data_IF_022845709486
#
_entry.id   IF_022845709486
#
_cell.length_a   1.000
_cell.length_b   1.000
_cell.length_c   1.000
_cell.angle_alpha   90.00
_cell.angle_beta   90.00
_cell.angle_gamma   90.00
#
_symmetry.space_group_name_H-M   'P 1'
#
loop_
_entity.id
_entity.type
_entity.pdbx_description
1 polymer ?
#
# COMPACT_ATOMS: atom_id res chain seq x y z
N UNK A 1 -13.97 14.91 8.43
CA UNK A 1 -14.17 13.35 8.28
C UNK A 1 -12.87 12.84 8.03
N UNK A 2 -12.60 11.98 8.61
CA UNK A 2 -11.53 11.75 8.65
C UNK A 2 -11.03 10.27 8.54
N UNK A 3 -10.58 10.08 7.49
CA UNK A 3 -9.97 8.63 6.86
C UNK A 3 -8.64 8.52 7.13
N UNK A 4 -8.57 7.73 8.09
CA UNK A 4 -7.46 7.55 9.07
C UNK A 4 -6.35 6.30 8.13
N UNK A 5 -4.85 6.34 8.19
CA UNK A 5 -4.28 4.89 7.33
C UNK A 5 -3.24 4.43 8.72
N UNK A 6 -3.10 3.47 8.87
CA UNK A 6 -2.32 2.51 10.15
C UNK A 6 -1.28 1.80 9.59
N UNK A 7 -0.29 1.34 10.44
CA UNK A 7 0.72 0.80 10.16
C UNK A 7 -0.12 -0.92 10.41
N UNK A 8 0.31 -1.57 9.95
CA UNK A 8 0.02 -3.21 9.68
C UNK A 8 -0.07 -3.75 11.13
N UNK A 9 1.26 -3.30 11.76
CA UNK A 9 2.24 -3.99 13.05
C UNK A 9 1.94 -2.81 14.30
N UNK A 10 2.12 -1.67 14.19
CA UNK A 10 2.36 -1.40 15.80
C UNK A 10 0.98 -0.14 15.38
N UNK A 11 0.03 -0.30 14.36
CA UNK A 11 -1.02 0.49 14.07
C UNK A 11 -0.76 2.16 14.55
N UNK A 12 0.47 2.96 14.69
CA UNK A 12 1.06 4.30 14.48
C UNK A 12 0.20 4.74 13.31
N UNK A 13 -0.36 5.54 13.19
CA UNK A 13 -0.50 7.11 12.71
C UNK A 13 0.19 7.12 10.82
N UNK A 14 -0.17 6.68 9.56
CA UNK A 14 1.02 6.85 8.78
C UNK A 14 0.23 8.27 8.45
N UNK A 15 -0.92 8.78 8.11
CA UNK A 15 -1.36 9.87 7.28
C UNK A 15 -0.94 10.75 8.29
N UNK A 16 -0.10 11.85 7.76
CA UNK A 16 0.11 13.09 7.93
C UNK A 16 -0.39 14.11 7.55
N UNK A 17 -1.67 15.14 8.07
CA UNK A 17 -1.87 16.19 6.90
C UNK A 17 -3.03 15.55 6.19
N UNK A 18 -2.21 15.73 4.61
CA UNK A 18 -2.59 15.50 3.26
C UNK A 18 -2.17 14.16 2.67
N UNK A 19 -0.83 14.13 3.55
CA UNK A 19 -0.37 13.04 2.76
C UNK A 19 -0.27 11.40 3.56
N UNK A 20 0.17 10.33 3.19
CA UNK A 20 0.13 9.16 3.86
C UNK A 20 2.08 9.20 4.03
N UNK A 21 2.73 9.01 4.90
CA UNK A 21 4.06 8.84 4.97
C UNK A 21 4.47 7.35 4.87
N UNK A 22 5.69 7.07 4.03
CA UNK A 22 5.97 6.03 4.72
C UNK A 22 7.77 5.50 3.84
N UNK A 23 8.36 4.99 4.94
CA UNK A 23 9.77 4.87 4.76
C UNK A 23 10.43 3.69 3.18
N UNK A 24 10.91 4.29 2.55
CA UNK A 24 11.07 3.16 1.36
C UNK A 24 12.31 3.37 1.24
N UNK A 25 13.01 2.47 0.85
CA UNK A 25 14.12 1.99 0.10
C UNK A 25 14.29 0.95 -0.98
N UNK A 26 15.40 0.97 -1.86
CA UNK A 26 15.65 0.44 -2.58
C UNK A 26 16.23 -1.20 -2.37
N UNK A 27 15.57 -2.14 -3.01
CA UNK A 27 16.36 -3.80 -2.98
C UNK A 27 18.09 -3.30 -3.32
N UNK A 28 18.79 -4.12 -2.99
CA UNK A 28 20.02 -4.19 -2.70
C UNK A 28 20.88 -3.10 -3.00
N UNK A 29 20.43 -1.48 -1.97
CA UNK A 29 20.99 0.13 -2.28
C UNK A 29 21.02 -0.31 -0.70
N UNK A 30 22.04 0.93 -0.48
CA UNK A 30 21.60 1.63 0.78
C UNK A 30 20.64 3.05 0.89
N UNK A 31 20.26 3.18 -0.36
CA UNK A 31 19.53 4.20 -0.87
C UNK A 31 18.27 4.65 -0.15
N UNK A 32 17.69 5.44 1.49
CA UNK A 32 16.29 5.27 1.64
C UNK A 32 16.27 6.41 1.48
N UNK A 33 14.99 6.10 2.42
CA UNK A 33 14.03 7.85 2.21
C UNK A 33 12.43 7.62 2.45
N UNK A 34 11.70 9.13 2.54
CA UNK A 34 10.50 8.76 2.75
C UNK A 34 9.82 8.88 1.85
N UNK A 35 8.82 8.75 1.72
CA UNK A 35 7.48 8.86 0.37
C UNK A 35 6.53 9.45 0.78
N UNK A 36 5.69 10.62 0.29
CA UNK A 36 4.73 10.68 0.39
C UNK A 36 3.21 10.38 -0.77
N UNK A 37 2.72 9.50 -0.33
CA UNK A 37 1.37 9.02 -1.18
C UNK A 37 0.02 9.95 -0.70
N UNK A 38 -0.49 9.85 -2.04
CA UNK A 38 -2.11 10.68 -1.66
C UNK A 38 -2.71 9.63 -1.15
N UNK A 39 -3.46 10.22 0.16
CA UNK A 39 -4.19 9.02 0.45
C UNK A 39 -5.80 9.11 -0.39
N UNK A 40 -6.02 9.35 -1.34
CA UNK A 40 -7.58 9.43 -2.40
C UNK A 40 -6.64 8.02 -3.40
N UNK A 41 -7.77 6.89 -3.14
CA UNK A 41 -7.60 6.23 -3.80
C UNK A 41 -7.79 6.43 -5.13
N UNK A 42 -6.44 5.60 -6.11
CA UNK A 42 -6.71 6.29 -7.60
C UNK A 42 -6.03 7.11 -8.09
N UNK A 43 -5.37 8.00 -6.76
CA UNK A 43 -4.33 8.96 -6.95
C UNK A 43 -2.66 8.35 -6.44
N UNK A 44 -2.12 8.26 -7.89
CA UNK A 44 -0.92 8.16 -7.61
C UNK A 44 0.27 8.75 -7.66
N UNK A 45 0.02 10.37 -7.31
CA UNK A 45 0.60 11.31 -7.21
C UNK A 45 1.93 10.68 -5.92
N UNK A 46 3.33 10.92 -6.14
CA UNK A 46 4.01 10.65 -4.71
C UNK A 46 4.94 11.82 -4.64
N UNK A 47 5.47 12.02 -3.90
CA UNK A 47 6.41 13.14 -3.26
C UNK A 47 7.77 12.57 -2.38
N UNK A 48 9.10 12.64 -3.07
CA UNK A 48 9.85 12.18 -2.40
C UNK A 48 11.02 13.33 -2.62
N UNK A 49 11.77 13.73 -1.49
CA UNK A 49 13.11 13.80 -1.39
C UNK A 49 13.87 14.63 -2.65
N UNK A 50 14.48 15.08 -3.52
CA UNK A 50 15.46 14.84 -4.40
C UNK A 50 16.58 13.97 -3.97
N UNK A 51 17.13 13.96 -3.42
CA UNK A 51 18.24 13.09 -2.85
C UNK A 51 17.65 11.51 -3.18
N UNK A 52 16.71 11.11 -2.72
CA UNK A 52 15.90 10.15 -3.07
C UNK A 52 14.78 9.78 -3.80
N UNK A 53 15.28 9.07 -5.52
CA UNK A 53 14.58 9.30 -6.51
C UNK A 53 13.92 7.62 -6.65
N UNK A 54 12.51 7.52 -7.19
CA UNK A 54 11.91 6.57 -7.66
C UNK A 54 11.82 6.55 -9.17
N UNK A 55 12.46 5.08 -9.18
CA UNK A 55 12.63 4.96 -10.84
C UNK A 55 11.52 3.56 -11.18
N UNK A 56 10.49 4.42 -12.22
CA UNK A 56 9.74 3.60 -12.78
C UNK A 56 10.36 1.58 -13.45
N UNK A 57 9.59 0.99 -12.81
CA UNK A 57 9.66 -0.17 -13.01
C UNK A 57 10.40 -1.40 -11.99
N UNK A 58 11.27 -0.35 -11.03
CA UNK A 58 11.97 -0.94 -9.92
C UNK A 58 11.40 -1.11 -9.09
N UNK A 59 11.41 -2.01 -8.27
CA UNK A 59 10.52 -2.15 -6.58
C UNK A 59 11.35 -1.37 -5.04
N UNK A 60 10.39 -1.40 -4.63
CA UNK A 60 10.72 -0.66 -3.25
C UNK A 60 10.85 -1.66 -2.02
N UNK A 61 11.14 -1.87 -0.97
CA UNK A 61 10.70 -1.83 0.11
C UNK A 61 10.21 -0.75 0.93
N UNK A 62 8.66 -1.02 1.45
CA UNK A 62 8.10 -0.09 2.18
C UNK A 62 8.02 -0.41 3.69
N UNK A 63 8.04 0.69 4.33
CA UNK A 63 8.62 0.22 5.56
C UNK A 63 7.62 1.07 6.99
N UNK A 64 7.10 0.87 7.71
CA UNK A 64 6.87 2.15 8.82
C UNK A 64 7.53 3.02 9.27
N UNK A 65 7.29 4.27 9.20
CA UNK A 65 8.58 5.45 9.94
C UNK A 65 8.64 5.47 11.50
N UNK A 66 7.86 5.08 12.07
CA UNK A 66 7.31 4.58 13.53
C UNK A 66 8.31 3.42 13.93
N UNK A 67 7.54 1.83 13.59
CA UNK A 67 8.03 1.00 14.12
C UNK A 67 9.13 0.17 13.29
N UNK A 68 9.72 0.68 11.96
CA UNK A 68 10.24 0.39 10.71
C UNK A 68 9.88 -1.08 10.92
N UNK A 69 8.75 -1.61 10.30
CA UNK A 69 8.25 -2.89 10.56
C UNK A 69 8.02 -2.68 8.40
N UNK A 70 8.34 -3.94 7.95
CA UNK A 70 8.38 -4.06 6.87
C UNK A 70 6.80 -4.26 6.10
N UNK A 71 6.65 -3.06 5.67
CA UNK A 71 4.64 -3.33 5.26
C UNK A 71 4.70 -4.03 3.92
N UNK A 72 5.77 -4.67 3.04
CA UNK A 72 5.28 -5.43 1.93
C UNK A 72 4.63 -6.40 2.33
N UNK A 73 3.59 -7.02 1.55
CA UNK A 73 3.02 -8.19 2.02
C UNK A 73 3.19 -9.90 1.61
N UNK A 74 3.75 -10.39 2.62
CA UNK A 74 3.88 -11.71 1.99
C UNK A 74 2.86 -12.74 1.57
N UNK A 75 1.96 -12.51 1.78
CA UNK A 75 0.76 -13.78 1.24
C UNK A 75 0.80 -13.19 -0.11
N UNK A 76 1.03 -11.72 -0.71
CA UNK A 76 0.84 -10.93 -1.98
C UNK A 76 1.99 -10.69 -2.96
N UNK A 77 3.09 -10.98 -3.32
CA UNK A 77 3.88 -10.84 -4.05
C UNK A 77 4.08 -8.93 -4.68
N UNK A 78 4.82 -8.58 -4.24
CA UNK A 78 4.97 -7.06 -4.98
C UNK A 78 4.02 -6.41 -4.43
N UNK A 79 3.11 -6.64 -3.57
CA UNK A 79 2.41 -5.58 -3.10
C UNK A 79 2.16 -5.33 -2.08
N UNK A 80 2.30 -4.07 -1.40
CA UNK A 80 2.44 -3.28 0.15
C UNK A 80 0.84 -3.19 0.55
N UNK A 81 0.79 -3.75 2.21
CA UNK A 81 -0.42 -3.48 2.65
C UNK A 81 -0.85 -2.52 3.84
N UNK A 82 -1.11 -1.72 4.03
CA UNK A 82 -1.62 -1.14 5.21
C UNK A 82 -2.78 -1.00 5.57
N UNK A 83 -3.22 -0.42 6.56
CA UNK A 83 -4.74 -0.27 7.25
C UNK A 83 -5.34 1.00 6.94
N UNK A 84 -6.58 0.75 6.23
CA UNK A 84 -7.75 2.29 6.16
C UNK A 84 -8.57 2.04 7.27
N UNK A 85 -9.02 3.30 7.82
CA UNK A 85 -10.21 3.26 8.85
C UNK A 85 -11.28 4.36 8.30
N UNK A 86 -12.55 3.88 8.34
CA UNK A 86 -13.29 4.82 7.62
C UNK A 86 -13.73 6.09 8.44
N UNK A 87 -14.44 6.75 7.94
CA UNK A 87 -14.98 7.81 8.99
C UNK A 87 -16.23 6.80 9.96
N UNK A 88 -16.38 6.12 9.38
CA UNK A 88 -17.46 4.76 10.24
C UNK A 88 -16.61 4.22 11.30
N UNK A 89 -15.92 4.15 11.39
CA UNK A 89 -14.61 2.83 12.15
C UNK A 89 -14.10 2.07 11.46
N UNK A 90 -14.81 1.68 10.32
CA UNK A 90 -14.48 0.44 9.45
C UNK A 90 -13.52 0.34 9.13
N UNK A 91 -12.80 -0.93 9.50
CA UNK A 91 -11.45 -1.44 9.01
C UNK A 91 -11.25 -1.83 7.60
N UNK A 92 -10.23 -1.46 6.78
CA UNK A 92 -10.26 -2.18 5.49
C UNK A 92 -8.53 -2.55 5.07
N UNK A 93 -7.94 -3.30 4.92
CA UNK A 93 -6.74 -3.86 4.57
C UNK A 93 -6.37 -3.13 2.65
N UNK A 94 -5.67 -1.92 2.48
CA UNK A 94 -5.27 -1.46 1.61
C UNK A 94 -3.84 -1.60 1.17
N UNK A 95 -4.04 -2.66 -0.20
CA UNK A 95 -2.87 -2.98 -0.85
C UNK A 95 -2.48 -2.35 -2.35
N UNK A 96 -1.33 -1.80 -2.26
CA UNK A 96 -1.16 -1.23 -3.65
C UNK A 96 0.50 -1.85 -4.32
N UNK A 97 0.77 -1.38 -5.35
CA UNK A 97 2.51 -2.43 -5.73
C UNK A 97 3.41 -1.30 -5.32
N UNK A 98 4.13 -1.81 -5.26
CA UNK A 98 5.79 -1.76 -4.79
C UNK A 98 6.51 -1.43 -5.33
N UNK A 99 6.19 -1.51 -6.39
CA UNK A 99 6.90 -1.59 -8.15
C UNK A 99 6.72 -0.40 -8.46
N UNK A 100 7.67 0.52 -8.88
CA UNK A 100 7.45 2.06 -9.07
C UNK A 100 6.44 2.44 -10.58
N UNK A 101 5.80 2.75 -10.96
CA UNK A 101 4.99 2.87 -12.08
C UNK A 101 3.26 2.23 -12.14
N UNK A 102 3.73 0.74 -11.46
CA UNK A 102 2.25 0.51 -11.63
C UNK A 102 1.18 0.68 -10.27
N UNK A 103 0.28 1.32 -10.98
CA UNK A 103 -0.80 1.81 -10.57
C UNK A 103 -1.92 1.38 -10.24
N UNK A 104 -2.23 0.22 -9.14
CA UNK A 104 -2.95 -0.21 -8.50
C UNK A 104 -3.56 -0.44 -7.16
N UNK A 105 -4.96 -0.32 -6.81
CA UNK A 105 -5.30 -0.37 -5.68
C UNK A 105 -5.94 -1.08 -5.39
N UNK A 106 -6.05 -2.14 -4.21
CA UNK A 106 -7.03 -3.11 -3.56
C UNK A 106 -7.60 -2.80 -2.57
N UNK A 107 -8.69 -2.13 -2.29
CA UNK A 107 -9.29 -1.88 -0.74
C UNK A 107 -10.65 -3.65 -0.55
N UNK A 108 -9.78 -3.82 0.97
CA UNK A 108 -10.78 -5.22 0.86
C UNK A 108 -10.67 -5.54 2.67
N UNK A 109 -12.11 -5.69 2.46
CA UNK A 109 -12.22 -6.33 4.11
C UNK A 109 -12.84 -7.33 4.26
N UNK A 110 -12.15 -8.02 5.59
CA UNK A 110 -12.39 -9.59 5.50
C UNK A 110 -12.03 -10.35 3.73
N UNK A 111 -12.73 -11.09 3.48
CA UNK A 111 -12.33 -11.80 1.92
C UNK A 111 -13.04 -11.15 0.43
N UNK A 112 -13.55 -9.57 1.10
CA UNK A 112 -14.42 -8.92 -0.21
C UNK A 112 -13.64 -7.57 -0.09
N UNK A 113 -13.66 -7.94 -1.94
CA UNK A 113 -12.91 -6.30 -2.14
C UNK A 113 -14.04 -5.37 -2.18
N UNK A 114 -13.85 -4.76 -1.62
CA UNK A 114 -15.08 -3.39 -1.36
C UNK A 114 -14.59 -2.37 -2.98
N UNK A 115 -13.35 -2.34 -3.34
CA UNK A 115 -13.21 -1.40 -4.19
C UNK A 115 -11.71 -1.82 -4.76
N UNK A 116 -11.45 -1.60 -6.49
CA UNK A 116 -10.55 -1.82 -6.80
C UNK A 116 -9.93 -0.41 -8.16
N UNK A 117 -8.81 0.24 -7.97
CA UNK A 117 -8.69 1.08 -8.79
C UNK A 117 -7.57 0.99 -9.99
N UNK A 118 -6.97 1.64 -10.76
CA UNK A 118 -6.10 1.50 -11.25
C UNK A 118 -5.56 1.13 -12.80
N UNK A 119 -5.33 1.20 -13.73
CA UNK A 119 -4.88 0.74 -14.76
C UNK A 119 -3.95 -0.05 -15.09
N UNK A 120 -3.54 -0.77 -13.93
CA UNK A 120 -2.70 -1.94 -13.85
C UNK A 120 -3.20 -3.18 -12.90
N UNK A 121 -4.50 -3.02 -12.80
CA UNK A 121 -5.44 -4.18 -12.30
C UNK A 121 -5.20 -5.77 -12.43
N UNK A 122 -4.99 -5.63 -13.64
CA UNK A 122 -4.63 -6.87 -14.72
C UNK A 122 -3.24 -7.93 -13.79
N UNK A 123 -2.06 -7.41 -13.82
CA UNK A 123 -1.50 -7.74 -13.04
C UNK A 123 -1.39 -8.27 -11.88
N UNK A 124 -2.33 -8.29 -10.94
CA UNK A 124 -2.56 -8.95 -9.72
C UNK A 124 -4.18 -9.25 -9.77
N UNK A 125 -4.74 -9.00 -10.60
CA UNK A 125 -6.20 -9.77 -10.21
C UNK A 125 -6.63 -11.17 -9.81
N UNK A 126 -5.68 -11.99 -10.70
CA UNK A 126 -5.20 -13.28 -9.65
C UNK A 126 -4.83 -13.42 -8.58
N UNK A 127 -4.89 -12.63 -7.95
CA UNK A 127 -4.37 -13.22 -6.68
C UNK A 127 -6.06 -12.74 -5.79
N UNK A 128 -6.80 -12.54 -6.29
CA UNK A 128 -8.07 -12.06 -5.86
C UNK A 128 -9.49 -12.92 -6.21
N UNK A 129 -8.92 -13.19 -7.72
CA UNK A 129 -10.07 -13.99 -8.49
C UNK A 129 -10.40 -15.14 -8.31
N UNK A 130 -10.49 -14.91 -6.76
CA UNK A 130 -10.35 -16.44 -6.36
C UNK A 130 -12.14 -17.02 -6.03
N UNK A 131 -12.81 -17.98 -6.58
CA UNK A 131 -14.15 -18.24 -6.01
C UNK A 131 -14.43 -18.32 -4.57
N UNK A 132 -15.13 -17.90 -4.39
CA UNK A 132 -15.65 -17.79 -2.56
C UNK A 132 -15.59 -19.13 -1.75
N UNK A 133 -16.08 -19.97 -2.75
CA UNK A 133 -16.43 -21.33 -1.81
C UNK A 133 -14.54 -21.78 -1.97
N UNK A 134 -13.38 -21.35 -2.95
CA UNK A 134 -12.24 -21.71 -2.57
C UNK A 134 -11.43 -20.86 -1.35
N UNK A 135 -11.74 -19.67 -1.26
CA UNK A 135 -11.09 -18.49 -0.35
C UNK A 135 -10.85 -19.23 1.06
N UNK A 136 -11.77 -20.00 1.36
CA UNK A 136 -11.71 -20.74 2.56
C UNK A 136 -10.83 -21.18 3.09
N UNK A 137 -9.74 -21.87 1.85
CA UNK A 137 -8.68 -22.45 2.43
C UNK A 137 -7.66 -22.03 1.95
N UNK A 138 -7.43 -20.42 2.00
CA UNK A 138 -6.52 -19.56 1.93
C UNK A 138 -5.75 -19.34 3.28
#
# INVERSE_FOLDING_TARGET
MAVEYLCKVCRGHLKVKTSIVLAASKTNSPSRGLIFLNPKIGNYTTTTHPSFQIKEGEEYIYNCPICHSQLNSTKYKHLVRIIMIDDLGKEYNIYFSGIAGEKCTYKIRGNKIEEKRGPDLNVYNKYFDIPEEDRKYL
#
